data_IF_626421619224
#
_entry.id   IF_626421619224
#
_cell.length_a   1.000
_cell.length_b   1.000
_cell.length_c   1.000
_cell.angle_alpha   90.00
_cell.angle_beta   90.00
_cell.angle_gamma   90.00
#
_symmetry.space_group_name_H-M   'P 1'
#
loop_
_entity.id
_entity.type
_entity.pdbx_description
1 polymer ?
#
# COMPACT_ATOMS: atom_id res chain seq x y z
N UNK A 1 3.95 -19.47 2.93
CA UNK A 1 4.35 -18.68 4.20
C UNK A 1 5.30 -17.52 3.33
N UNK A 2 5.74 -16.83 2.61
CA UNK A 2 7.09 -15.90 2.09
C UNK A 2 6.34 -15.14 2.53
N UNK A 3 5.20 -14.74 1.18
CA UNK A 3 4.75 -13.55 1.28
C UNK A 3 4.11 -12.89 2.34
N UNK A 4 3.24 -14.11 3.15
CA UNK A 4 2.49 -13.55 4.18
C UNK A 4 3.46 -13.25 5.51
N UNK A 5 4.64 -14.07 5.54
CA UNK A 5 5.71 -13.10 6.51
C UNK A 5 6.35 -11.94 6.14
N UNK A 6 6.67 -11.48 5.06
CA UNK A 6 6.82 -10.55 4.30
C UNK A 6 6.01 -9.45 4.51
N UNK A 7 4.47 -9.15 4.22
CA UNK A 7 3.85 -8.38 4.59
C UNK A 7 3.34 -8.29 5.73
N UNK A 8 3.10 -9.20 6.72
CA UNK A 8 3.16 -9.21 8.09
C UNK A 8 4.01 -8.33 8.88
N UNK A 9 5.49 -8.19 8.40
CA UNK A 9 6.80 -7.81 8.63
C UNK A 9 6.72 -6.29 8.30
N UNK A 10 6.37 -6.01 7.43
CA UNK A 10 5.64 -4.57 6.92
C UNK A 10 4.72 -4.28 7.68
N UNK A 11 3.35 -5.06 7.91
CA UNK A 11 2.62 -4.36 8.68
C UNK A 11 2.60 -4.05 10.19
N UNK A 12 3.64 -4.65 10.81
CA UNK A 12 4.00 -5.15 12.45
C UNK A 12 4.99 -3.41 12.39
N UNK A 13 5.90 -3.45 11.21
CA UNK A 13 6.78 -2.42 10.86
C UNK A 13 6.15 -1.44 11.00
N UNK A 14 5.31 -0.48 10.18
CA UNK A 14 4.45 0.09 9.99
C UNK A 14 3.68 0.63 11.76
N UNK A 15 3.51 -0.43 12.29
CA UNK A 15 3.28 -0.08 13.52
C UNK A 15 3.93 0.70 14.85
N UNK A 16 5.24 0.28 14.26
CA UNK A 16 6.44 0.54 15.54
C UNK A 16 6.81 0.25 16.49
N UNK A 17 6.07 -1.28 16.50
CA UNK A 17 6.13 -2.23 17.49
C UNK A 17 7.53 -2.60 17.41
N UNK A 18 8.64 -2.23 17.74
CA UNK A 18 10.06 -2.58 18.19
C UNK A 18 10.08 -3.88 18.88
N UNK A 19 9.04 -4.79 19.49
CA UNK A 19 8.87 -5.46 20.33
C UNK A 19 8.36 -7.05 19.57
N UNK A 20 8.44 -7.18 18.00
CA UNK A 20 8.51 -8.61 17.94
C UNK A 20 9.74 -9.76 18.66
N UNK A 21 9.09 -10.80 19.26
CA UNK A 21 10.21 -10.78 20.12
C UNK A 21 11.13 -11.91 18.74
N UNK A 22 12.43 -12.03 19.38
CA UNK A 22 13.69 -12.19 18.75
C UNK A 22 13.75 -13.37 17.85
N UNK A 23 13.07 -14.54 18.04
CA UNK A 23 12.59 -15.61 17.86
C UNK A 23 11.55 -15.48 16.73
N UNK A 24 10.88 -14.65 16.66
CA UNK A 24 10.10 -14.47 15.57
C UNK A 24 10.65 -13.66 14.19
N UNK A 25 11.67 -12.40 14.88
CA UNK A 25 11.66 -11.58 13.61
C UNK A 25 13.16 -12.28 13.36
N UNK A 26 13.58 -13.50 13.69
CA UNK A 26 14.70 -14.39 13.05
C UNK A 26 14.14 -15.25 11.74
N UNK A 27 12.88 -15.16 12.36
CA UNK A 27 12.03 -16.44 11.17
C UNK A 27 11.75 -15.48 9.76
N UNK A 28 11.25 -14.40 10.56
CA UNK A 28 10.80 -13.29 9.20
C UNK A 28 12.28 -13.05 8.65
N UNK A 29 13.04 -12.48 8.73
CA UNK A 29 14.20 -12.41 8.66
C UNK A 29 15.10 -13.54 7.68
N UNK A 30 15.01 -14.65 8.15
CA UNK A 30 15.45 -16.14 7.56
C UNK A 30 14.72 -16.24 6.06
N UNK A 31 12.84 -15.84 6.30
CA UNK A 31 12.21 -16.15 5.02
C UNK A 31 12.38 -14.65 4.32
N UNK A 32 12.45 -13.79 4.70
CA UNK A 32 13.55 -12.67 3.73
C UNK A 32 14.64 -12.98 3.10
N UNK A 33 15.81 -13.52 3.83
CA UNK A 33 17.04 -13.95 3.12
C UNK A 33 17.01 -14.77 2.51
N UNK A 34 15.83 -15.72 2.07
CA UNK A 34 16.43 -17.04 1.28
C UNK A 34 15.89 -17.06 0.01
N UNK A 35 15.34 -15.88 -0.34
CA UNK A 35 14.98 -15.62 -1.79
C UNK A 35 15.98 -15.96 -3.03
N UNK A 36 15.42 -16.85 -2.93
CA UNK A 36 15.98 -17.98 -4.40
C UNK A 36 14.54 -17.76 -5.29
N UNK A 37 15.15 -17.12 -6.61
CA UNK A 37 14.51 -16.98 -7.71
C UNK A 37 13.16 -18.24 -7.47
N UNK A 38 12.49 -18.11 -8.92
CA UNK A 38 12.03 -19.48 -9.33
C UNK A 38 12.59 -20.41 -10.26
N UNK A 39 12.79 -21.51 -10.09
CA UNK A 39 13.19 -22.30 -10.86
C UNK A 39 12.63 -22.51 -12.41
N UNK A 40 13.88 -22.32 -13.16
CA UNK A 40 12.74 -22.47 -14.39
C UNK A 40 11.77 -23.22 -15.31
N UNK A 41 11.95 -24.68 -14.97
CA UNK A 41 10.73 -25.77 -14.94
C UNK A 41 9.54 -24.84 -14.16
N UNK A 42 9.20 -24.23 -13.10
CA UNK A 42 8.47 -23.84 -12.28
C UNK A 42 7.36 -22.34 -13.24
N UNK A 43 8.59 -21.77 -14.11
CA UNK A 43 8.16 -20.71 -14.52
C UNK A 43 7.56 -20.99 -15.80
N UNK A 44 7.59 -21.84 -16.69
CA UNK A 44 7.41 -22.55 -17.63
C UNK A 44 6.55 -23.33 -17.61
N UNK A 45 6.01 -23.85 -16.68
CA UNK A 45 4.40 -24.62 -15.98
C UNK A 45 3.68 -23.19 -15.93
N UNK A 46 3.89 -22.20 -15.40
CA UNK A 46 3.25 -21.46 -14.85
C UNK A 46 2.45 -20.68 -16.38
N UNK A 47 3.53 -20.39 -17.14
CA UNK A 47 3.45 -19.79 -18.00
C UNK A 47 2.50 -20.04 -19.52
N UNK A 48 3.08 -21.81 -19.84
CA UNK A 48 2.30 -23.12 -20.26
C UNK A 48 1.05 -23.03 -19.88
N UNK A 49 0.54 -23.19 -18.32
CA UNK A 49 -0.96 -22.80 -17.76
C UNK A 49 -1.77 -21.78 -18.33
N UNK A 50 -1.13 -20.24 -18.26
CA UNK A 50 -1.69 -19.59 -18.85
C UNK A 50 -1.54 -18.93 -20.12
N UNK A 51 -0.56 -19.14 -20.81
CA UNK A 51 -0.64 -18.60 -21.94
C UNK A 51 -0.49 -19.80 -23.34
N UNK A 52 -0.89 -21.02 -22.88
CA UNK A 52 -0.33 -22.05 -23.48
C UNK A 52 0.75 -22.89 -23.65
N UNK A 53 0.67 -24.29 -24.02
CA UNK A 53 2.01 -24.80 -24.65
C UNK A 53 2.61 -24.74 -25.01
N UNK A 54 2.41 -23.34 -26.45
CA UNK A 54 3.52 -23.20 -27.32
C UNK A 54 3.73 -21.44 -26.84
N UNK A 55 3.22 -20.99 -25.88
CA UNK A 55 3.79 -19.45 -24.84
C UNK A 55 4.66 -19.11 -25.81
N UNK A 56 5.64 -19.35 -26.25
CA UNK A 56 7.45 -19.45 -26.36
C UNK A 56 7.14 -18.35 -27.75
N UNK A 57 6.11 -19.09 -28.50
CA UNK A 57 5.82 -18.53 -30.17
C UNK A 57 5.48 -16.61 -29.51
N UNK A 58 4.49 -16.46 -28.72
CA UNK A 58 4.41 -15.47 -29.04
C UNK A 58 5.59 -14.35 -28.30
N UNK A 59 6.89 -15.03 -28.06
CA UNK A 59 7.77 -14.07 -27.44
C UNK A 59 9.23 -14.06 -28.90
N UNK A 60 10.22 -13.04 -28.90
CA UNK A 60 10.67 -12.98 -30.35
C UNK A 60 12.02 -13.86 -29.25
N UNK A 61 12.28 -13.40 -27.91
CA UNK A 61 12.92 -13.51 -26.89
C UNK A 61 12.75 -14.02 -25.36
N UNK A 62 12.82 -15.15 -24.95
CA UNK A 62 12.17 -14.46 -23.27
C UNK A 62 13.40 -15.15 -22.55
N UNK A 63 14.23 -14.18 -21.36
CA UNK A 63 14.87 -14.33 -20.41
C UNK A 63 14.41 -15.09 -18.99
N UNK A 64 14.78 -16.25 -19.28
CA UNK A 64 14.22 -17.20 -17.57
C UNK A 64 14.70 -16.24 -16.46
N UNK A 65 15.41 -15.63 -16.84
CA UNK A 65 15.94 -14.74 -14.95
C UNK A 65 15.24 -13.30 -14.83
N UNK A 66 15.08 -13.57 -13.59
CA UNK A 66 14.28 -12.33 -13.83
C UNK A 66 15.12 -11.10 -13.44
N UNK A 67 14.79 -10.36 -14.58
CA UNK A 67 15.73 -8.67 -14.03
C UNK A 67 15.67 -8.36 -12.76
N UNK A 68 16.54 -7.81 -12.00
CA UNK A 68 16.87 -7.35 -10.92
C UNK A 68 17.21 -5.63 -11.30
N UNK A 69 18.01 -5.43 -12.48
CA UNK A 69 17.96 -4.30 -12.74
C UNK A 69 18.04 -4.23 -14.60
N UNK A 70 17.51 -3.03 -15.21
CA UNK A 70 17.95 -2.99 -16.61
C UNK A 70 18.35 -3.61 -17.81
N UNK A 71 17.06 -4.49 -18.43
CA UNK A 71 16.85 -5.46 -19.08
C UNK A 71 16.63 -4.56 -20.30
N UNK A 72 16.98 -4.82 -21.93
CA UNK A 72 16.45 -3.66 -23.22
C UNK A 72 15.62 -5.16 -23.45
N UNK A 73 14.37 -5.18 -22.86
CA UNK A 73 13.23 -5.83 -23.13
C UNK A 73 12.07 -5.20 -23.62
N UNK A 74 11.14 -5.59 -24.65
CA UNK A 74 10.59 -4.59 -24.79
C UNK A 74 8.45 -4.91 -23.98
N UNK A 75 8.85 -5.71 -22.90
CA UNK A 75 7.70 -6.26 -22.31
C UNK A 75 8.48 -6.98 -21.21
N UNK A 76 7.55 -6.51 -19.96
CA UNK A 76 7.71 -6.91 -18.71
C UNK A 76 6.81 -8.11 -18.19
N UNK A 77 7.13 -9.15 -17.98
CA UNK A 77 6.34 -10.49 -17.39
C UNK A 77 6.69 -10.69 -16.06
N UNK A 78 5.60 -10.78 -15.13
CA UNK A 78 5.59 -10.66 -13.86
C UNK A 78 4.58 -12.25 -14.10
N UNK A 79 5.37 -13.09 -13.23
CA UNK A 79 4.93 -14.58 -13.15
C UNK A 79 5.11 -15.09 -11.73
N UNK A 80 4.02 -15.47 -11.40
CA UNK A 80 2.93 -15.66 -10.02
C UNK A 80 3.72 -16.90 -9.28
N UNK A 81 4.66 -17.05 -8.12
CA UNK A 81 4.65 -18.77 -7.86
C UNK A 81 3.64 -19.20 -7.55
N UNK A 82 3.34 -20.70 -8.04
CA UNK A 82 2.11 -21.54 -8.30
C UNK A 82 1.52 -21.97 -6.57
N UNK A 83 0.41 -21.67 -6.15
CA UNK A 83 0.48 -22.77 -5.26
C UNK A 83 -0.08 -21.19 -3.69
N UNK A 84 0.23 -20.18 -4.26
CA UNK A 84 1.14 -19.22 -3.52
C UNK A 84 -0.50 -18.39 -2.81
N UNK A 85 -1.49 -18.35 -3.70
CA UNK A 85 -3.07 -17.79 -3.47
C UNK A 85 -3.69 -18.59 -2.88
N UNK A 86 -3.62 -20.28 -2.92
CA UNK A 86 -4.27 -21.07 -2.31
C UNK A 86 -3.52 -21.36 -0.82
N UNK A 87 -2.24 -21.10 -0.97
CA UNK A 87 -1.26 -21.09 0.95
C UNK A 87 -2.08 -19.84 1.14
N UNK A 88 -2.28 -18.74 0.88
CA UNK A 88 -2.99 -17.74 2.00
C UNK A 88 -3.32 -17.94 3.30
N UNK A 89 -4.57 -18.68 3.88
CA UNK A 89 -5.13 -19.49 4.58
C UNK A 89 -4.50 -20.19 5.61
N UNK A 90 -3.68 -21.14 5.37
CA UNK A 90 -2.76 -21.84 5.59
C UNK A 90 -1.50 -21.22 6.34
N UNK A 91 -1.09 -19.96 5.26
CA UNK A 91 0.22 -19.08 6.16
C UNK A 91 -0.38 -18.05 7.28
N UNK A 92 -1.70 -18.20 7.13
CA UNK A 92 -2.50 -16.96 7.96
C UNK A 92 -2.56 -17.79 9.23
N UNK A 93 -3.34 -18.54 9.12
CA UNK A 93 -3.37 -19.85 10.44
C UNK A 93 -2.41 -19.77 11.10
N UNK A 94 -1.37 -19.93 10.26
CA UNK A 94 0.18 -20.79 10.96
C UNK A 94 0.40 -19.28 11.74
N UNK A 95 0.65 -18.45 10.92
CA UNK A 95 1.00 -17.14 11.64
C UNK A 95 0.05 -16.64 12.79
N UNK A 96 -0.75 -17.11 12.62
CA UNK A 96 -1.82 -16.68 13.83
C UNK A 96 -1.16 -17.76 15.41
N UNK A 97 -1.11 -18.49 15.00
CA UNK A 97 -0.93 -19.79 16.04
C UNK A 97 0.32 -19.58 16.29
N UNK A 98 1.26 -18.69 16.04
CA UNK A 98 3.26 -18.74 16.70
C UNK A 98 2.76 -17.27 17.50
N UNK A 99 2.02 -16.10 16.88
CA UNK A 99 1.88 -15.12 18.09
C UNK A 99 1.14 -15.31 18.87
N UNK A 100 -0.20 -15.97 18.72
CA UNK A 100 -0.73 -16.79 19.91
C UNK A 100 0.35 -17.41 20.87
N UNK A 101 1.28 -18.38 20.47
CA UNK A 101 2.08 -19.50 21.59
C UNK A 101 3.06 -18.77 21.77
N UNK A 102 3.55 -17.29 21.49
CA UNK A 102 5.10 -16.65 21.59
C UNK A 102 4.39 -16.08 23.12
N UNK A 103 3.14 -15.38 23.77
CA UNK A 103 3.09 -14.51 23.82
C UNK A 103 2.78 -12.96 23.61
N UNK A 104 3.55 -12.91 22.69
CA UNK A 104 4.06 -11.66 22.27
C UNK A 104 3.09 -10.87 21.87
N UNK A 105 2.00 -11.17 21.73
CA UNK A 105 0.37 -10.33 21.59
C UNK A 105 0.11 -9.13 22.18
N UNK A 106 0.58 -7.40 22.11
CA UNK A 106 -0.11 -6.75 22.72
C UNK A 106 -1.72 -7.01 23.23
N UNK A 107 -2.29 -6.72 24.40
CA UNK A 107 -3.31 -6.79 25.07
C UNK A 107 -3.96 -5.69 24.52
N UNK A 108 -5.31 -5.83 23.01
CA UNK A 108 -6.12 -4.97 22.85
C UNK A 108 -5.98 -4.82 21.07
N UNK A 109 -4.90 -5.91 20.61
CA UNK A 109 -4.90 -5.72 18.93
C UNK A 109 -6.44 -6.69 18.83
N UNK A 110 -6.81 -6.62 17.92
CA UNK A 110 -8.09 -6.96 16.90
C UNK A 110 -7.07 -8.06 16.18
N UNK A 111 -6.22 -9.16 16.75
CA UNK A 111 -5.34 -9.99 15.56
C UNK A 111 -6.46 -10.87 14.54
N UNK A 112 -7.18 -10.95 15.10
CA UNK A 112 -8.46 -11.63 13.92
C UNK A 112 -9.00 -10.91 12.97
N UNK A 113 -9.15 -9.46 13.17
CA UNK A 113 -9.21 -8.44 12.17
C UNK A 113 -8.24 -7.92 11.63
N UNK A 114 -7.18 -7.85 11.88
CA UNK A 114 -5.68 -7.92 10.74
C UNK A 114 -5.39 -8.54 10.23
N UNK A 115 -5.35 -10.22 10.92
CA UNK A 115 -5.12 -10.99 10.04
C UNK A 115 -5.92 -11.21 8.72
N UNK A 116 -7.17 -10.90 9.31
CA UNK A 116 -8.31 -10.92 7.91
C UNK A 116 -7.77 -9.67 6.88
N UNK A 117 -7.66 -8.75 7.71
CA UNK A 117 -7.10 -7.28 6.01
C UNK A 117 -5.83 -7.85 5.88
N UNK A 118 -4.96 -8.45 6.30
CA UNK A 118 -3.74 -9.13 6.03
C UNK A 118 -3.87 -10.02 5.24
N UNK A 119 -5.03 -11.20 4.61
CA UNK A 119 -5.36 -12.24 4.26
C UNK A 119 -6.07 -11.32 2.83
N UNK A 120 -6.59 -10.70 3.55
CA UNK A 120 -7.01 -9.74 1.99
C UNK A 120 -5.97 -9.18 1.18
N UNK A 121 -5.22 -8.50 1.11
CA UNK A 121 -4.28 -7.81 0.79
C UNK A 121 -3.38 -9.02 0.28
N UNK A 122 -2.89 -10.28 0.64
CA UNK A 122 -2.33 -10.89 0.02
C UNK A 122 -3.38 -11.37 -1.37
N UNK A 123 -4.38 -11.81 -0.81
CA UNK A 123 -5.21 -12.48 -2.04
C UNK A 123 -5.20 -11.12 -3.27
N UNK A 124 -5.29 -10.04 -2.79
CA UNK A 124 -5.58 -8.60 -3.90
C UNK A 124 -3.91 -8.90 -4.93
N UNK A 125 -3.04 -8.87 -4.22
CA UNK A 125 -1.89 -8.81 -4.41
C UNK A 125 -1.15 -10.16 -5.75
N UNK A 126 -2.05 -11.16 -5.57
CA UNK A 126 -2.12 -12.41 -5.87
C UNK A 126 -3.25 -12.18 -7.08
N UNK A 127 -4.10 -10.93 -7.20
CA UNK A 127 -4.93 -11.08 -8.24
C UNK A 127 -4.58 -10.21 -9.68
N UNK A 128 -3.80 -10.97 -9.97
CA UNK A 128 -3.32 -10.13 -11.45
C UNK A 128 -4.32 -9.05 -12.58
N UNK A 129 -5.46 -9.97 -12.56
CA UNK A 129 -6.52 -9.70 -13.34
C UNK A 129 -7.12 -8.48 -12.58
N UNK A 130 -7.19 -8.17 -11.35
CA UNK A 130 -7.52 -7.44 -10.71
C UNK A 130 -6.45 -5.83 -11.09
N UNK A 131 -5.08 -6.07 -10.77
CA UNK A 131 -3.90 -5.39 -11.12
C UNK A 131 -4.03 -4.93 -12.51
N UNK A 132 -4.26 -5.81 -13.47
CA UNK A 132 -4.21 -4.98 -14.96
C UNK A 132 -5.56 -3.84 -15.34
N UNK A 133 -6.49 -4.26 -14.41
CA UNK A 133 -8.05 -3.27 -14.59
C UNK A 133 -7.57 -2.18 -14.14
N UNK A 134 -7.04 -2.31 -12.82
CA UNK A 134 -6.55 -0.95 -12.20
C UNK A 134 -5.37 -0.48 -12.92
N UNK A 135 -4.14 -1.06 -13.47
CA UNK A 135 -3.65 -0.08 -14.30
C UNK A 135 -3.71 0.27 -15.72
N UNK A 136 -4.83 -0.17 -16.01
CA UNK A 136 -5.64 -0.01 -17.59
C UNK A 136 -6.60 1.25 -17.29
N UNK A 137 -7.35 1.59 -15.89
CA UNK A 137 -7.97 2.89 -15.31
C UNK A 137 -6.96 3.46 -15.18
N UNK A 138 -5.93 3.43 -14.50
CA UNK A 138 -4.97 4.21 -14.10
C UNK A 138 -4.11 4.99 -15.15
N UNK A 139 -3.90 4.74 -16.26
CA UNK A 139 -3.67 4.86 -17.22
C UNK A 139 -3.89 5.58 -17.93
N UNK A 140 -5.81 5.56 -18.36
CA UNK A 140 -6.49 6.17 -19.30
C UNK A 140 -6.84 7.84 -18.26
N UNK A 141 -7.01 7.18 -16.49
CA UNK A 141 -7.12 8.54 -16.18
C UNK A 141 -5.91 9.42 -15.93
N UNK A 142 -4.45 9.37 -15.59
CA UNK A 142 -3.49 9.74 -15.96
C UNK A 142 -2.91 10.68 -17.23
N UNK A 143 -4.16 9.74 -18.51
CA UNK A 143 -3.61 9.83 -19.54
C UNK A 143 -4.53 11.06 -20.24
N UNK A 144 -5.95 11.35 -18.98
CA UNK A 144 -6.92 12.50 -19.16
C UNK A 144 -6.46 13.28 -18.49
N UNK A 145 -5.62 13.62 -17.28
CA UNK A 145 -5.39 14.58 -16.52
C UNK A 145 -4.36 15.58 -17.02
N UNK A 146 -3.86 16.48 -16.17
CA UNK A 146 -2.53 17.61 -16.46
C UNK A 146 -1.54 16.62 -15.94
N UNK A 147 -1.57 15.59 -15.25
CA UNK A 147 -0.50 14.39 -14.90
C UNK A 147 -0.12 13.98 -16.10
N UNK A 148 -0.71 13.94 -17.85
CA UNK A 148 -0.35 12.96 -18.75
C UNK A 148 1.15 13.46 -19.01
N UNK A 149 1.83 14.59 -18.89
CA UNK A 149 3.12 15.21 -19.13
C UNK A 149 4.20 14.60 -18.01
N UNK A 150 3.75 14.03 -17.01
CA UNK A 150 5.03 13.94 -15.79
C UNK A 150 4.88 12.74 -15.60
N UNK A 151 3.83 11.99 -15.81
CA UNK A 151 3.45 10.70 -15.54
C UNK A 151 3.15 9.93 -16.78
N UNK A 152 3.65 8.22 -16.32
CA UNK A 152 3.28 7.26 -17.57
C UNK A 152 3.15 6.03 -16.51
N UNK A 153 1.94 5.26 -17.29
CA UNK A 153 1.64 3.66 -16.76
C UNK A 153 1.78 2.84 -18.10
N UNK A 154 2.15 1.77 -18.04
CA UNK A 154 2.24 0.85 -19.17
C UNK A 154 0.99 -0.07 -19.43
N UNK A 155 0.83 0.22 -21.00
CA UNK A 155 -0.09 -0.61 -21.48
C UNK A 155 0.69 -1.92 -20.69
N UNK A 156 -0.98 -2.67 -20.67
CA UNK A 156 -1.50 -4.03 -20.36
C UNK A 156 -1.39 -4.85 -21.92
N UNK A 157 -0.66 -5.89 -22.08
CA UNK A 157 -0.76 -6.79 -23.27
C UNK A 157 -1.54 -8.18 -22.65
N UNK A 158 -2.91 -7.81 -23.40
CA UNK A 158 -4.42 -8.52 -23.28
C UNK A 158 -3.62 -9.85 -23.35
N UNK A 159 -3.50 -10.41 -24.76
CA UNK A 159 -3.10 -11.83 -24.81
C UNK A 159 -1.87 -12.38 -24.07
N UNK A 160 -1.07 -11.58 -23.28
CA UNK A 160 0.19 -12.41 -22.54
C UNK A 160 -0.38 -12.48 -20.86
N UNK A 161 -1.50 -11.71 -21.03
CA UNK A 161 -2.76 -11.72 -19.42
C UNK A 161 -3.17 -13.17 -18.85
N UNK A 162 -3.05 -13.75 -17.86
CA UNK A 162 -3.73 -14.94 -17.30
C UNK A 162 -3.62 -14.87 -15.52
N UNK A 163 -4.52 -15.57 -14.76
CA UNK A 163 -4.10 -15.53 -13.54
C UNK A 163 -3.24 -15.74 -12.72
N UNK A 164 -2.37 -16.04 -13.25
CA UNK A 164 -0.67 -16.07 -12.24
C UNK A 164 0.12 -15.09 -13.35
N UNK A 165 -0.42 -14.66 -14.36
CA UNK A 165 0.73 -14.00 -15.63
C UNK A 165 0.15 -12.52 -15.67
N UNK A 166 0.93 -11.82 -16.04
CA UNK A 166 0.55 -10.15 -16.01
C UNK A 166 2.02 -9.52 -17.16
N UNK A 167 1.73 -9.14 -17.94
CA UNK A 167 1.90 -8.65 -19.20
C UNK A 167 1.79 -7.20 -19.30
N UNK A 168 2.67 -6.16 -18.98
CA UNK A 168 2.59 -5.30 -19.53
C UNK A 168 4.12 -4.44 -20.85
N UNK A 169 3.88 -3.07 -20.93
CA UNK A 169 5.36 -2.44 -21.84
C UNK A 169 6.33 -2.45 -21.07
N UNK A 170 7.28 -2.58 -21.61
CA UNK A 170 8.58 -2.55 -20.59
C UNK A 170 8.95 -0.90 -20.14
N UNK A 171 9.44 -0.73 -18.62
CA UNK A 171 9.76 0.52 -18.59
C UNK A 171 10.68 0.49 -18.36
N UNK A 172 11.60 1.28 -18.62
CA UNK A 172 12.92 2.06 -18.68
C UNK A 172 13.47 2.92 -17.69
N UNK A 173 12.71 3.34 -17.35
CA UNK A 173 13.36 4.39 -15.88
C UNK A 173 14.13 3.71 -14.42
N UNK A 174 15.31 5.04 -14.01
CA UNK A 174 15.61 3.96 -12.60
C UNK A 174 14.68 3.85 -11.90
N UNK A 175 14.93 3.52 -10.70
CA UNK A 175 14.08 3.61 -9.22
C UNK A 175 14.44 5.22 -8.82
N UNK A 176 13.27 5.37 -8.84
CA UNK A 176 13.04 7.32 -8.05
C UNK A 176 14.15 7.44 -6.87
N UNK A 177 14.04 6.52 -6.14
CA UNK A 177 14.96 6.34 -4.98
C UNK A 177 16.30 6.79 -5.30
N UNK A 178 16.92 6.67 -6.38
CA UNK A 178 18.42 6.14 -6.75
C UNK A 178 18.25 7.75 -7.64
N UNK A 179 17.45 8.30 -8.21
CA UNK A 179 17.65 9.59 -8.86
C UNK A 179 17.49 11.16 -8.22
N UNK A 180 16.21 11.03 -7.58
CA UNK A 180 15.64 12.10 -7.05
C UNK A 180 15.91 11.75 -5.60
N UNK A 181 16.58 12.73 -4.91
CA UNK A 181 16.76 12.67 -3.54
C UNK A 181 15.30 13.54 -3.23
N UNK A 182 14.67 12.82 -2.09
CA UNK A 182 13.54 13.12 -1.76
C UNK A 182 12.89 14.29 -3.09
N UNK A 183 12.62 13.48 -3.49
CA UNK A 183 10.66 14.10 -4.67
C UNK A 183 9.60 14.02 -4.02
N UNK A 184 9.67 15.03 -2.65
CA UNK A 184 8.48 14.86 -1.56
C UNK A 184 7.00 15.64 -2.46
N UNK A 185 7.49 16.77 -3.06
CA UNK A 185 6.60 17.53 -4.38
C UNK A 185 5.75 16.91 -4.98
N UNK A 186 6.10 16.38 -6.29
CA UNK A 186 5.41 15.39 -6.93
C UNK A 186 4.99 13.85 -6.44
N UNK A 187 5.62 13.57 -5.16
CA UNK A 187 4.50 12.33 -4.90
C UNK A 187 3.35 13.13 -4.60
N UNK A 188 3.71 14.32 -3.76
CA UNK A 188 2.40 14.78 -2.68
C UNK A 188 1.45 15.43 -3.91
N UNK A 189 1.63 15.57 -5.27
CA UNK A 189 1.10 16.10 -6.19
C UNK A 189 0.05 14.72 -6.90
N UNK A 190 0.49 13.84 -7.23
CA UNK A 190 0.29 12.54 -7.85
C UNK A 190 -1.26 11.78 -6.27
N UNK A 191 -0.52 11.69 -5.01
CA UNK A 191 -1.40 11.48 -4.21
C UNK A 191 -2.57 12.62 -4.23
N UNK A 192 -2.70 13.72 -4.15
CA UNK A 192 -3.94 14.36 -4.04
C UNK A 192 -4.64 13.82 -5.68
N UNK A 193 -3.93 13.82 -6.97
CA UNK A 193 -4.62 13.59 -8.06
C UNK A 193 -5.51 11.86 -7.71
N UNK A 194 -5.02 10.89 -6.95
CA UNK A 194 -4.99 9.47 -7.14
C UNK A 194 -6.18 9.86 -6.19
N UNK A 195 -6.61 10.33 -5.11
CA UNK A 195 -7.29 10.40 -3.80
C UNK A 195 -9.24 11.39 -4.40
N UNK A 196 -8.40 12.66 -4.73
CA UNK A 196 -9.86 13.54 -5.15
C UNK A 196 -10.27 13.65 -6.40
N UNK A 197 -8.99 13.40 -7.33
CA UNK A 197 -9.69 13.47 -8.97
C UNK A 197 -10.32 12.27 -9.06
N UNK A 198 -9.72 11.17 -9.40
CA UNK A 198 -9.34 9.53 -9.39
C UNK A 198 -10.20 8.72 -8.83
N UNK A 199 -10.25 9.01 -7.36
CA UNK A 199 -10.81 8.24 -6.53
C UNK A 199 -9.78 6.57 -6.46
N UNK A 200 -8.65 6.75 -7.34
CA UNK A 200 -8.02 5.25 -7.56
C UNK A 200 -6.69 5.21 -6.78
N UNK A 201 -6.43 4.55 -6.11
CA UNK A 201 -5.30 5.02 -4.99
C UNK A 201 -4.22 3.87 -4.90
N UNK A 202 -3.26 3.92 -5.70
CA UNK A 202 -2.01 3.20 -5.52
C UNK A 202 -1.43 3.16 -3.77
N UNK A 203 -2.06 2.52 -3.02
CA UNK A 203 -1.37 1.97 -1.53
C UNK A 203 -0.54 1.16 -0.96
N UNK A 204 0.56 1.23 -1.94
CA UNK A 204 1.55 0.34 -1.63
C UNK A 204 2.96 1.78 -1.68
N UNK A 205 3.47 1.74 -0.40
CA UNK A 205 4.60 2.93 -0.27
C UNK A 205 6.09 2.21 -0.70
N UNK A 206 6.18 1.27 -1.42
CA UNK A 206 7.04 0.74 -1.79
C UNK A 206 7.60 1.73 -3.25
N UNK A 207 8.50 2.78 -3.09
CA UNK A 207 8.79 3.51 -3.92
C UNK A 207 9.82 3.15 -4.75
N UNK A 208 10.46 1.77 -5.20
CA UNK A 208 11.03 0.46 -6.19
C UNK A 208 9.92 0.76 -7.41
N UNK A 209 8.57 0.89 -7.27
CA UNK A 209 7.40 1.37 -8.42
C UNK A 209 7.30 2.47 -8.83
N UNK A 210 8.37 3.51 -8.28
CA UNK A 210 8.25 4.42 -9.15
C UNK A 210 9.48 4.54 -10.35
N UNK A 211 9.55 4.25 -11.57
CA UNK A 211 10.71 4.99 -11.96
C UNK A 211 10.92 5.85 -12.57
N UNK A 212 11.67 6.92 -12.37
CA UNK A 212 12.40 7.88 -13.57
C UNK A 212 12.94 7.90 -14.74
N UNK A 213 12.11 8.29 -15.49
CA UNK A 213 12.96 8.25 -17.03
C UNK A 213 13.64 9.17 -17.70
N UNK A 214 14.37 9.19 -17.75
CA UNK A 214 15.36 10.70 -18.06
C UNK A 214 15.26 10.89 -19.49
N UNK A 215 14.72 9.66 -20.55
CA UNK A 215 14.95 10.28 -21.54
C UNK A 215 13.49 11.06 -21.84
N UNK A 216 12.15 10.21 -21.61
CA UNK A 216 11.26 11.01 -21.33
C UNK A 216 10.65 12.17 -20.49
N UNK A 217 11.67 12.42 -19.15
CA UNK A 217 11.44 12.85 -17.95
C UNK A 217 10.31 12.72 -17.39
N UNK A 218 9.70 11.96 -17.24
CA UNK A 218 8.05 11.17 -16.67
C UNK A 218 8.75 9.89 -15.68
N UNK A 219 7.49 10.24 -14.63
CA UNK A 219 7.90 9.25 -13.59
C UNK A 219 7.11 7.66 -14.22
N UNK A 220 6.87 6.98 -14.06
CA UNK A 220 7.01 5.63 -14.67
C UNK A 220 5.97 4.84 -13.44
N UNK A 221 4.89 4.29 -13.54
CA UNK A 221 4.24 4.03 -12.53
C UNK A 221 4.49 2.11 -12.58
N UNK A 222 4.65 1.02 -12.46
CA UNK A 222 4.65 0.02 -12.47
C UNK A 222 4.06 -1.17 -11.76
N UNK A 223 3.33 -0.78 -10.61
CA UNK A 223 2.90 -2.01 -9.64
C UNK A 223 1.64 -1.49 -9.12
N UNK A 224 0.24 -1.80 -9.46
CA UNK A 224 -1.46 -1.68 -8.85
C UNK A 224 -1.48 -2.36 -8.47
N UNK A 225 -0.91 -4.15 -7.56
CA UNK A 225 -1.24 -4.73 -6.69
C UNK A 225 -2.44 -4.17 -5.61
N UNK A 226 -1.65 -3.04 -4.96
CA UNK A 226 -2.23 -2.32 -3.84
C UNK A 226 -2.93 -0.96 -4.19
N UNK A 227 -3.54 -1.12 -5.43
CA UNK A 227 -4.42 -0.01 -5.97
C UNK A 227 -5.87 -0.19 -5.11
N UNK A 228 -6.65 1.04 -4.70
CA UNK A 228 -8.07 0.79 -4.86
C UNK A 228 -8.61 1.81 -4.76
N UNK A 229 -9.81 1.39 -4.80
CA UNK A 229 -11.10 2.36 -5.54
C UNK A 229 -12.02 2.98 -4.65
N UNK A 230 -11.92 3.70 -4.37
CA UNK A 230 -12.42 4.91 -3.05
C UNK A 230 -13.83 5.17 -3.88
N UNK A 231 -14.98 4.78 -3.12
CA UNK A 231 -16.31 5.48 -3.45
C UNK A 231 -17.07 6.99 -3.23
N UNK A 232 -17.77 7.56 -4.47
CA UNK A 232 -18.42 8.96 -4.33
C UNK A 232 -18.63 9.28 -2.55
N UNK A 233 -19.73 8.72 -2.49
CA UNK A 233 -19.91 8.40 -1.09
C UNK A 233 -18.80 8.78 -0.02
N UNK A 234 -17.85 7.78 0.53
CA UNK A 234 -16.79 7.82 1.21
C UNK A 234 -15.75 8.73 1.05
N UNK A 235 -15.54 9.40 -0.28
CA UNK A 235 -14.53 10.52 -0.43
C UNK A 235 -15.49 11.40 -0.19
N UNK A 236 -16.76 11.73 -0.35
CA UNK A 236 -17.46 12.98 0.24
C UNK A 236 -17.63 13.33 1.78
N UNK A 237 -17.82 11.94 2.27
CA UNK A 237 -17.96 11.92 3.70
C UNK A 237 -16.45 11.98 4.32
N UNK A 238 -15.45 11.95 4.27
CA UNK A 238 -14.27 11.83 4.44
C UNK A 238 -13.67 13.28 4.21
N UNK A 239 -13.73 13.79 3.09
CA UNK A 239 -13.29 15.37 2.85
C UNK A 239 -14.33 16.16 4.17
N UNK A 240 -15.45 16.16 3.81
CA UNK A 240 -16.50 16.98 4.81
C UNK A 240 -16.09 16.55 6.36
N UNK A 241 -14.96 15.69 6.62
CA UNK A 241 -14.50 15.14 8.30
C UNK A 241 -13.43 15.52 8.64
N UNK A 242 -12.66 16.12 7.18
CA UNK A 242 -11.74 16.95 7.05
C UNK A 242 -12.22 18.14 7.22
N UNK A 243 -12.95 18.86 6.73
CA UNK A 243 -12.92 20.35 6.60
C UNK A 243 -13.15 20.67 8.21
N UNK A 244 -14.47 19.72 8.74
CA UNK A 244 -14.65 19.64 10.05
C UNK A 244 -13.83 19.93 11.07
N UNK A 245 -12.64 19.06 11.03
CA UNK A 245 -11.60 19.02 11.29
C UNK A 245 -10.49 20.04 11.35
N UNK A 246 -10.33 20.63 10.41
CA UNK A 246 -9.85 22.13 9.95
C UNK A 246 -10.51 23.16 10.58
N UNK A 247 -12.12 22.90 10.75
CA UNK A 247 -12.25 24.07 11.74
C UNK A 247 -12.93 23.70 13.08
N UNK A 248 -12.21 23.06 13.51
CA UNK A 248 -12.44 22.19 14.71
C UNK A 248 -13.72 22.03 15.28
N UNK A 249 -14.51 21.58 14.68
CA UNK A 249 -16.31 21.69 14.50
C UNK A 249 -15.96 20.24 15.49
N UNK A 250 -15.67 19.86 16.52
CA UNK A 250 -16.32 18.88 17.48
C UNK A 250 -17.39 18.01 17.47
N UNK A 251 -18.54 18.45 17.03
CA UNK A 251 -20.09 17.87 17.02
C UNK A 251 -19.93 17.30 15.40
N UNK A 252 -20.08 18.01 14.46
CA UNK A 252 -19.21 17.67 12.98
C UNK A 252 -19.13 16.39 12.83
N UNK A 253 -17.67 16.52 13.54
CA UNK A 253 -16.29 15.27 13.31
C UNK A 253 -17.08 14.22 13.91
N UNK A 254 -17.39 14.25 15.46
CA UNK A 254 -17.96 12.95 15.44
C UNK A 254 -19.45 12.28 14.73
N UNK A 255 -20.08 12.98 14.33
CA UNK A 255 -21.22 12.41 13.37
C UNK A 255 -20.55 11.68 12.23
N UNK A 256 -19.66 12.91 11.65
CA UNK A 256 -18.91 12.48 10.69
C UNK A 256 -18.15 11.23 10.66
N UNK A 257 -17.55 10.74 11.72
CA UNK A 257 -16.72 9.67 12.21
C UNK A 257 -17.32 8.32 12.12
N UNK A 258 -18.76 8.40 13.13
CA UNK A 258 -19.90 7.59 12.89
C UNK A 258 -20.23 6.95 11.25
N UNK A 259 -20.64 8.15 10.66
CA UNK A 259 -21.04 7.74 9.57
C UNK A 259 -20.40 7.08 8.35
N UNK A 260 -18.80 7.22 8.78
CA UNK A 260 -17.67 6.76 8.06
C UNK A 260 -17.26 5.38 8.88
N UNK A 261 -18.05 4.99 10.07
CA UNK A 261 -17.97 3.56 10.89
C UNK A 261 -16.64 3.73 11.20
N UNK A 262 -15.57 4.78 11.53
CA UNK A 262 -15.02 5.03 12.86
C UNK A 262 -15.30 4.65 14.26
N UNK A 263 -16.24 4.81 14.61
CA UNK A 263 -17.11 5.30 15.72
C UNK A 263 -18.47 4.13 16.02
N UNK A 264 -18.69 3.63 17.11
CA UNK A 264 -20.30 2.84 16.86
C UNK A 264 -21.33 3.87 17.07
N UNK A 265 -20.32 4.58 17.97
CA UNK A 265 -21.16 6.01 18.97
C UNK A 265 -21.33 5.45 20.65
N UNK A 266 -20.92 3.81 20.68
CA UNK A 266 -21.04 3.76 21.93
C UNK A 266 -19.69 3.87 23.03
N UNK A 267 -18.50 4.13 22.87
CA UNK A 267 -17.21 4.62 22.81
C UNK A 267 -17.02 5.40 24.50
N UNK A 268 -16.14 4.96 25.20
CA UNK A 268 -15.87 5.50 26.62
C UNK A 268 -15.68 7.31 26.11
N UNK A 269 -15.94 8.26 26.57
CA UNK A 269 -14.75 9.37 26.48
C UNK A 269 -13.43 9.69 26.18
N UNK A 270 -12.84 8.60 26.63
CA UNK A 270 -11.53 8.25 26.72
C UNK A 270 -10.94 8.27 24.74
N UNK A 271 -11.50 6.93 24.64
CA UNK A 271 -11.90 6.99 23.17
C UNK A 271 -11.93 8.19 22.06
N UNK A 272 -13.34 8.70 22.62
CA UNK A 272 -14.09 9.65 21.66
C UNK A 272 -12.78 11.11 21.33
N UNK A 273 -12.34 11.53 22.72
CA UNK A 273 -10.93 12.52 22.45
C UNK A 273 -9.39 12.27 21.80
N UNK A 274 -9.40 10.83 21.90
CA UNK A 274 -8.33 10.28 21.40
C UNK A 274 -8.01 10.22 19.96
N UNK A 275 -10.15 10.20 19.36
CA UNK A 275 -9.90 9.99 18.03
C UNK A 275 -10.06 11.70 17.47
N UNK A 276 -10.59 12.40 18.41
CA UNK A 276 -11.01 13.79 17.54
C UNK A 276 -9.72 14.21 17.90
N UNK A 277 -8.52 14.64 18.91
CA UNK A 277 -6.95 14.67 18.40
C UNK A 277 -6.34 14.15 17.50
N UNK A 278 -6.20 12.89 17.18
CA UNK A 278 -5.89 12.29 16.15
C UNK A 278 -6.30 13.15 14.90
N UNK A 279 -7.97 13.14 14.53
CA UNK A 279 -8.19 13.37 13.23
C UNK A 279 -8.14 15.24 13.31
N UNK A 280 -7.52 16.07 14.51
CA UNK A 280 -7.23 17.77 14.47
C UNK A 280 -5.84 17.67 14.49
N UNK A 281 -5.11 16.59 14.90
CA UNK A 281 -3.73 16.88 14.78
C UNK A 281 -3.25 16.20 12.76
N UNK A 282 -3.84 15.60 12.34
CA UNK A 282 -4.17 15.23 10.82
C UNK A 282 -4.10 16.48 10.25
N UNK A 283 -5.59 17.28 10.65
CA UNK A 283 -5.89 18.34 9.93
C UNK A 283 -5.23 19.29 9.91
N UNK A 284 -3.75 19.77 10.84
CA UNK A 284 -2.98 20.78 11.62
C UNK A 284 -2.51 21.55 9.69
N UNK A 285 -1.95 20.55 8.95
CA UNK A 285 -1.34 21.26 7.47
C UNK A 285 -2.48 21.77 6.73
N UNK A 286 -4.00 21.82 7.17
CA UNK A 286 -4.40 21.94 6.17
C UNK A 286 -5.48 23.69 6.77
N UNK A 287 -4.62 23.97 7.83
CA UNK A 287 -6.15 24.90 8.60
C UNK A 287 -5.37 26.24 7.67
N UNK A 288 -6.01 27.28 7.87
CA UNK A 288 -5.83 28.27 7.15
C UNK A 288 -4.91 29.31 7.50
N UNK A 289 -4.54 29.28 9.00
CA UNK A 289 -2.61 29.35 9.98
C UNK A 289 -2.19 28.31 9.90
N UNK A 290 -1.34 27.37 9.01
CA UNK A 290 -0.62 26.75 8.73
C UNK A 290 0.47 27.11 7.86
N UNK A 291 1.73 27.46 7.73
CA UNK A 291 2.70 27.51 6.61
C UNK A 291 2.12 27.13 5.45
N UNK A 292 2.34 27.49 4.52
CA UNK A 292 2.38 27.11 3.20
C UNK A 292 3.64 27.62 2.07
N UNK A 293 4.18 26.29 1.29
CA UNK A 293 4.30 24.74 1.84
C UNK A 293 3.69 24.69 3.27
N UNK A 294 3.33 23.38 3.59
CA UNK A 294 3.43 22.88 4.48
C UNK A 294 4.61 22.43 5.01
N UNK A 295 5.65 22.57 5.88
CA UNK A 295 6.85 21.90 6.11
C UNK A 295 6.96 20.77 7.02
N UNK A 296 6.33 19.59 6.21
CA UNK A 296 6.41 18.38 6.75
C UNK A 296 7.71 17.49 7.27
N UNK A 297 9.38 18.03 6.84
CA UNK A 297 10.01 17.72 7.12
C UNK A 297 10.21 18.17 9.05
N UNK A 298 10.14 19.43 9.05
CA UNK A 298 10.27 20.19 10.67
C UNK A 298 9.19 20.46 11.69
N UNK A 299 7.39 19.88 11.28
CA UNK A 299 6.36 20.14 11.65
C UNK A 299 5.86 18.62 11.86
N UNK A 300 5.84 17.95 10.63
CA UNK A 300 5.36 16.71 11.11
C UNK A 300 5.57 15.88 11.33
N UNK A 301 7.12 15.29 12.40
CA UNK A 301 7.08 14.67 13.40
C UNK A 301 6.25 15.24 14.56
N UNK A 302 6.06 16.18 14.83
CA UNK A 302 5.07 16.61 16.04
C UNK A 302 3.98 16.22 16.05
N UNK A 303 3.23 16.26 14.10
CA UNK A 303 2.13 16.23 13.98
C UNK A 303 1.96 14.17 13.93
N UNK A 304 3.02 13.96 13.66
CA UNK A 304 2.88 12.65 13.72
C UNK A 304 3.34 11.43 15.30
N UNK A 305 3.98 12.72 16.14
CA UNK A 305 3.97 12.25 17.94
C UNK A 305 2.54 12.17 18.51
N UNK A 306 1.78 13.42 18.14
CA UNK A 306 0.88 13.23 18.60
C UNK A 306 -0.60 12.25 18.08
N UNK A 307 -0.44 12.16 17.24
CA UNK A 307 -1.30 11.00 16.13
C UNK A 307 -0.93 9.63 17.22
N UNK A 308 0.25 9.03 17.33
CA UNK A 308 1.03 7.78 17.81
C UNK A 308 0.76 7.98 19.20
N UNK A 309 0.57 9.32 20.07
CA UNK A 309 0.37 8.86 21.68
C UNK A 309 -1.06 8.49 21.62
N UNK A 310 -2.09 8.64 20.66
CA UNK A 310 -3.27 7.83 20.56
C UNK A 310 -3.32 7.00 20.42
N UNK A 311 -2.63 6.41 19.42
CA UNK A 311 -2.87 4.48 19.19
C UNK A 311 -3.03 3.84 20.65
N UNK A 312 -2.35 3.74 21.34
CA UNK A 312 -2.50 3.00 22.52
C UNK A 312 -3.99 3.04 23.06
N UNK A 313 -4.73 4.10 23.76
CA UNK A 313 -5.56 4.68 23.71
C UNK A 313 -6.99 3.68 22.64
N UNK A 314 -6.73 4.40 21.56
CA UNK A 314 -7.45 4.39 20.46
C UNK A 314 -7.49 2.26 20.62
N UNK A 315 -6.56 1.24 20.45
CA UNK A 315 -6.45 0.22 20.63
C UNK A 315 -6.97 -0.78 21.38
N UNK A 316 -7.23 -0.18 22.80
CA UNK A 316 -7.66 -0.80 24.24
C UNK A 316 -9.03 0.08 24.15
N UNK A 317 -9.08 0.99 23.65
CA UNK A 317 -10.71 1.43 23.98
C UNK A 317 -11.99 1.79 22.51
N UNK A 318 -11.68 1.61 21.22
CA UNK A 318 -12.26 1.52 19.94
C UNK A 318 -13.18 -0.17 20.69
N UNK A 319 -14.32 0.22 19.22
CA UNK A 319 -15.48 -0.57 20.13
C UNK A 319 -15.49 -1.79 18.59
N UNK A 320 -15.33 -0.86 17.01
CA UNK A 320 -15.18 -1.36 16.16
C UNK A 320 -13.77 -1.42 15.08
N UNK A 321 -13.59 -1.84 14.79
CA UNK A 321 -12.48 -1.65 13.34
C UNK A 321 -12.61 -0.59 12.56
N UNK A 322 -11.94 -0.47 12.24
CA UNK A 322 -12.02 1.07 11.03
C UNK A 322 -12.41 0.44 10.01
N UNK A 323 -13.44 1.10 8.63
CA UNK A 323 -12.99 0.62 7.48
C UNK A 323 -11.61 0.28 6.88
N UNK A 324 -11.74 -0.64 5.80
CA UNK A 324 -10.97 -1.34 5.25
C UNK A 324 -10.41 -0.33 4.43
N UNK A 325 -10.86 0.51 4.13
CA UNK A 325 -10.55 1.98 3.33
C UNK A 325 -9.37 2.73 3.79
N UNK A 326 -9.40 2.64 5.36
CA UNK A 326 -8.77 3.73 5.58
C UNK A 326 -7.74 3.04 6.09
N UNK A 327 -7.77 1.89 6.50
CA UNK A 327 -6.29 0.93 6.39
C UNK A 327 -5.50 1.66 5.43
N UNK A 328 -5.87 1.71 4.04
CA UNK A 328 -5.19 1.57 3.02
C UNK A 328 -4.65 3.14 2.48
N UNK A 329 -5.71 3.91 3.18
CA UNK A 329 -5.36 5.45 2.83
C UNK A 329 -4.45 6.02 4.29
N UNK A 330 -4.46 5.39 5.36
CA UNK A 330 -3.45 5.85 6.52
C UNK A 330 -2.05 5.01 6.25
N UNK A 331 -2.24 3.97 5.44
CA UNK A 331 -0.88 2.98 4.97
C UNK A 331 0.02 4.33 4.19
N UNK A 332 -0.48 4.51 2.73
CA UNK A 332 0.08 5.51 2.15
C UNK A 332 0.45 7.20 2.80
N UNK A 333 -0.51 7.46 3.39
CA UNK A 333 -0.07 8.64 4.16
C UNK A 333 1.05 8.66 5.59
N UNK A 334 1.23 7.28 6.60
CA UNK A 334 2.06 7.13 6.84
C UNK A 334 3.29 6.80 6.65
N UNK A 335 3.83 5.90 5.54
CA UNK A 335 5.47 5.82 5.13
C UNK A 335 6.04 7.38 4.48
N UNK A 336 5.05 8.76 5.07
CA UNK A 336 5.83 9.20 4.71
C UNK A 336 6.67 10.05 5.78
N UNK A 337 6.32 9.18 6.84
CA UNK A 337 7.26 9.07 8.52
C UNK A 337 8.49 8.78 8.81
N UNK A 338 8.12 7.24 8.03
CA UNK A 338 9.46 6.60 8.61
C UNK A 338 11.04 6.88 8.12
N UNK A 339 11.39 7.37 7.58
CA UNK A 339 12.13 8.21 6.97
C UNK A 339 13.14 9.22 7.46
N UNK A 340 12.60 9.89 8.56
CA UNK A 340 12.87 11.17 9.46
C UNK A 340 14.05 10.51 10.59
N UNK A 341 13.93 9.30 10.83
CA UNK A 341 14.67 8.88 11.86
C UNK A 341 15.90 7.69 11.83
N UNK A 342 16.58 8.04 10.52
CA UNK A 342 17.82 7.51 10.58
C UNK A 342 19.12 8.29 9.77
N UNK A 343 18.50 9.94 10.03
CA UNK A 343 19.79 10.63 9.64
C UNK A 343 20.13 11.42 11.35
#
# INVERSE_FOLDING_TARGET
MRGAALKLGQFLSIQDTKQLPPQVEAVLQRVQNSANYMPEWQTERVLAQNLGTDWRSHFSEFDMRPFAAASIGQVAVKVQFPGVRESITSDIGTLRWLLVASAALPRGLYLDNSLTVLARELDDECDYAREAECGRRMRDLIGASSLAGDFAVPQVIDELCGPMVLTTEMMHGRPLKDVLGNAQETRDWLCMHELFEFRLMQTDPNWSNFLFNEATRKIELIDFGATRDYSDTFMTLYGRLLDAAVDGDREIALQLSRELGYLTGDENEMMLEAHLDSLFALATPFRADAPSPFPFGLLGPGITSKIRAQIPIMLRHRLTPPPSETYSLNRKLSVKQARHSED
#
